data_IF_655918710516
#
_entry.id   IF_655918710516
#
_cell.length_a   1.000
_cell.length_b   1.000
_cell.length_c   1.000
_cell.angle_alpha   90.00
_cell.angle_beta   90.00
_cell.angle_gamma   90.00
#
_symmetry.space_group_name_H-M   'P 1'
#
loop_
_entity.id
_entity.type
_entity.pdbx_description
1 polymer ?
#
# COMPACT_ATOMS: atom_id res chain seq x y z
N UNK A 1 2.32 15.38 -3.56
CA UNK A 1 2.72 14.10 -2.81
C UNK A 1 3.82 13.93 -3.06
N UNK A 2 4.27 13.75 -4.81
CA UNK A 2 5.60 13.71 -5.07
C UNK A 2 6.74 14.38 -5.30
N UNK A 3 6.38 15.37 -4.47
CA UNK A 3 7.62 16.67 -4.34
C UNK A 3 8.88 16.59 -3.34
N UNK A 4 8.63 15.49 -2.46
CA UNK A 4 9.36 15.05 -0.95
C UNK A 4 9.13 13.59 -0.98
N UNK A 5 9.60 12.80 -1.21
CA UNK A 5 9.47 11.25 -1.28
C UNK A 5 10.22 10.96 0.13
N UNK A 6 9.80 10.42 0.69
CA UNK A 6 10.58 9.73 2.42
C UNK A 6 11.46 8.67 1.38
N UNK A 7 13.07 8.75 2.71
CA UNK A 7 13.80 7.97 2.42
C UNK A 7 13.36 6.39 2.44
N UNK A 8 12.47 5.37 3.10
CA UNK A 8 11.98 4.01 2.21
C UNK A 8 11.50 4.21 1.43
N UNK A 9 11.41 5.21 0.77
CA UNK A 9 10.68 5.42 -0.79
C UNK A 9 11.66 5.81 -1.65
N UNK A 10 12.54 5.41 -1.71
CA UNK A 10 13.56 6.28 -2.25
C UNK A 10 13.93 4.99 -3.83
N UNK A 11 13.69 5.32 -4.86
CA UNK A 11 14.39 4.26 -6.31
C UNK A 11 12.48 4.38 -6.70
N UNK A 12 11.53 4.08 -5.55
CA UNK A 12 10.35 3.65 -6.13
C UNK A 12 9.69 4.97 -7.19
N UNK A 13 9.33 4.88 -8.52
CA UNK A 13 9.44 5.73 -9.64
C UNK A 13 7.89 6.28 -9.39
N UNK A 14 6.93 6.10 -8.40
CA UNK A 14 5.63 6.44 -7.74
C UNK A 14 5.44 6.43 -6.70
N UNK A 15 5.96 6.84 -5.78
CA UNK A 15 5.56 5.91 -4.23
C UNK A 15 4.20 6.65 -4.05
N UNK A 16 3.19 7.46 -4.35
CA UNK A 16 2.31 8.16 -4.09
C UNK A 16 1.24 8.28 -4.92
N UNK A 17 0.90 6.90 -5.66
CA UNK A 17 -0.29 7.19 -6.70
C UNK A 17 -1.67 7.30 -6.41
N UNK A 18 -1.91 8.42 -7.34
CA UNK A 18 -3.06 8.33 -7.55
C UNK A 18 -4.08 8.05 -9.01
N UNK A 19 -4.89 7.04 -8.84
CA UNK A 19 -5.69 5.95 -9.80
C UNK A 19 -7.42 6.50 -9.76
N UNK A 20 -7.49 6.73 -10.82
CA UNK A 20 -9.57 6.55 -10.89
C UNK A 20 -9.82 5.54 -11.03
N UNK A 21 -10.19 4.98 -10.41
CA UNK A 21 -10.51 3.17 -10.55
C UNK A 21 -11.93 2.86 -11.17
N UNK A 22 -12.83 4.33 -11.19
CA UNK A 22 -14.19 4.12 -11.71
C UNK A 22 -14.51 5.64 -12.13
N UNK A 23 -15.17 5.60 -13.08
CA UNK A 23 -15.35 6.99 -13.85
C UNK A 23 -16.96 6.64 -14.74
N UNK A 24 -18.05 7.63 -13.98
CA UNK A 24 -19.12 7.35 -15.04
C UNK A 24 -20.21 7.98 -14.92
N UNK A 25 -20.52 8.51 -16.13
CA UNK A 25 -21.52 9.82 -16.24
C UNK A 25 -22.47 9.72 -17.53
N UNK A 26 -23.24 10.44 -17.61
CA UNK A 26 -24.32 10.59 -18.52
C UNK A 26 -25.41 9.45 -19.15
N UNK A 27 -26.64 9.81 -19.31
CA UNK A 27 -27.60 8.57 -19.60
C UNK A 27 -27.92 9.03 -21.09
N UNK A 28 -27.53 9.73 -21.86
CA UNK A 28 -28.31 9.57 -23.30
C UNK A 28 -27.06 10.62 -24.27
N UNK A 29 -26.69 9.88 -25.41
CA UNK A 29 -25.61 10.51 -26.61
C UNK A 29 -25.96 12.17 -26.83
N UNK A 30 -27.52 12.48 -27.23
CA UNK A 30 -27.38 13.31 -27.55
C UNK A 30 -28.10 14.59 -26.00
N UNK A 31 -27.15 14.23 -24.83
CA UNK A 31 -27.93 15.08 -23.86
C UNK A 31 -26.49 15.46 -23.14
N UNK A 32 -26.68 16.82 -22.57
CA UNK A 32 -25.43 17.16 -21.47
C UNK A 32 -25.56 16.56 -20.42
N UNK A 33 -24.44 15.52 -20.04
CA UNK A 33 -24.81 15.12 -18.78
C UNK A 33 -25.39 15.76 -17.28
N UNK A 34 -25.91 15.45 -16.31
CA UNK A 34 -26.22 16.02 -15.36
C UNK A 34 -25.59 15.40 -14.12
N UNK A 35 -24.99 14.34 -14.23
CA UNK A 35 -23.88 13.75 -12.89
C UNK A 35 -22.58 12.91 -13.57
N UNK A 36 -21.48 13.54 -12.62
CA UNK A 36 -20.67 12.52 -12.77
C UNK A 36 -19.98 11.78 -11.65
N UNK A 37 -19.53 10.75 -11.78
CA UNK A 37 -18.91 10.03 -10.26
C UNK A 37 -17.73 9.81 -10.51
N UNK A 38 -16.48 9.83 -9.59
CA UNK A 38 -15.39 9.31 -9.82
C UNK A 38 -14.98 8.63 -8.44
N UNK A 39 -14.47 7.44 -8.85
CA UNK A 39 -13.76 6.82 -7.25
C UNK A 39 -11.82 6.84 -7.60
N UNK A 40 -11.50 7.07 -6.58
CA UNK A 40 -10.03 7.69 -6.47
C UNK A 40 -9.79 6.74 -5.92
N UNK A 41 -8.63 6.34 -5.28
CA UNK A 41 -7.50 5.73 -4.86
C UNK A 41 -5.99 6.73 -4.49
N UNK A 42 -6.14 6.86 -3.67
CA UNK A 42 -4.69 8.03 -3.32
C UNK A 42 -3.43 7.37 -2.19
N UNK A 43 -2.39 6.88 -2.80
CA UNK A 43 -1.54 6.91 -1.76
C UNK A 43 -1.19 8.29 -1.24
N UNK A 44 -0.38 8.36 0.34
CA UNK A 44 0.17 9.24 0.89
C UNK A 44 1.54 8.66 1.21
N UNK A 45 2.10 9.96 2.02
CA UNK A 45 3.37 9.69 2.63
C UNK A 45 3.18 9.35 4.66
N UNK A 46 3.78 8.53 4.71
CA UNK A 46 3.65 7.93 5.83
C UNK A 46 3.20 8.85 6.98
N UNK A 47 4.09 10.20 6.82
CA UNK A 47 3.88 10.98 7.62
C UNK A 47 2.72 11.89 7.76
N UNK A 48 2.02 11.30 6.79
CA UNK A 48 0.23 12.65 7.37
C UNK A 48 -0.44 10.97 7.57
N UNK A 49 -1.37 11.46 8.35
CA UNK A 49 -2.59 10.72 8.73
C UNK A 49 -3.69 10.89 7.17
N UNK A 50 -4.17 9.85 6.94
CA UNK A 50 -5.45 9.13 6.45
C UNK A 50 -6.14 10.58 6.30
N UNK A 51 -6.96 11.06 7.62
CA UNK A 51 -7.68 12.15 7.45
C UNK A 51 -6.64 13.70 6.79
N UNK A 52 -5.35 13.71 6.87
CA UNK A 52 -4.79 14.75 6.54
C UNK A 52 -5.11 14.72 4.97
N UNK A 53 -4.60 13.21 4.30
CA UNK A 53 -4.20 12.95 3.27
C UNK A 53 -5.80 13.33 2.13
N UNK A 54 -6.91 12.79 3.32
CA UNK A 54 -8.31 13.24 2.65
C UNK A 54 -8.36 14.25 2.36
N UNK A 55 -8.14 15.25 3.45
CA UNK A 55 -8.50 16.78 3.39
C UNK A 55 -7.72 17.33 2.16
N UNK A 56 -6.54 17.31 1.89
CA UNK A 56 -5.53 17.86 1.16
C UNK A 56 -5.87 17.62 -0.46
N UNK A 57 -6.36 15.98 -0.78
CA UNK A 57 -6.99 15.62 -2.28
C UNK A 57 -8.23 16.50 -2.32
N UNK A 58 -9.31 16.64 -1.05
CA UNK A 58 -10.49 16.94 -1.36
C UNK A 58 -10.34 18.71 -1.63
N UNK A 59 -9.33 19.27 -0.73
CA UNK A 59 -8.94 21.01 -1.15
C UNK A 59 -8.59 21.01 -2.46
N UNK A 60 -7.94 20.21 -3.02
CA UNK A 60 -6.85 20.22 -4.28
C UNK A 60 -8.29 19.63 -5.55
N UNK A 61 -9.34 18.83 -4.92
CA UNK A 61 -10.41 18.52 -6.11
C UNK A 61 -11.29 19.95 -6.06
N UNK A 62 -11.63 20.27 -4.73
CA UNK A 62 -12.47 21.89 -4.81
C UNK A 62 -12.00 22.97 -5.75
N UNK A 63 -10.18 23.02 -5.86
CA UNK A 63 -9.79 24.24 -6.68
C UNK A 63 -9.64 24.47 -7.56
N UNK A 64 -8.95 22.73 -8.71
CA UNK A 64 -9.74 22.51 -9.71
C UNK A 64 -10.77 22.66 -10.21
N UNK A 65 -12.06 23.37 -9.23
CA UNK A 65 -13.36 23.62 -10.05
C UNK A 65 -13.65 24.79 -9.99
N UNK A 66 -12.74 25.86 -9.29
CA UNK A 66 -12.91 27.57 -9.11
C UNK A 66 -13.19 28.52 -10.56
N UNK A 67 -12.10 27.88 -11.32
CA UNK A 67 -12.07 28.50 -12.83
C UNK A 67 -13.40 27.78 -13.77
N UNK A 68 -14.18 26.80 -13.06
CA UNK A 68 -15.31 26.33 -13.93
C UNK A 68 -16.38 26.96 -13.54
N UNK A 69 -17.90 27.91 -14.56
CA UNK A 69 -18.50 28.50 -14.19
C UNK A 69 -19.52 27.43 -13.41
N UNK A 70 -19.66 26.41 -13.67
CA UNK A 70 -20.82 25.38 -13.52
C UNK A 70 -20.59 24.48 -12.01
N UNK A 71 -19.01 23.78 -11.93
CA UNK A 71 -18.39 23.36 -11.14
C UNK A 71 -18.18 24.14 -9.50
N UNK A 72 -18.18 25.71 -9.94
CA UNK A 72 -18.14 26.60 -8.99
C UNK A 72 -19.55 26.65 -8.02
N UNK A 73 -20.53 26.63 -9.12
CA UNK A 73 -21.78 26.83 -8.75
C UNK A 73 -22.43 25.36 -8.10
N UNK A 74 -21.99 24.81 -8.57
CA UNK A 74 -22.07 23.10 -8.12
C UNK A 74 -21.04 22.19 -7.86
N UNK A 75 -20.32 22.54 -6.17
CA UNK A 75 -18.95 22.00 -6.19
C UNK A 75 -19.29 20.44 -5.95
N UNK A 76 -18.55 19.56 -5.98
CA UNK A 76 -18.70 17.87 -5.90
C UNK A 76 -19.12 17.49 -4.17
N UNK A 77 -19.65 16.50 -4.10
CA UNK A 77 -19.64 15.85 -3.06
C UNK A 77 -18.61 15.20 -2.83
N UNK A 78 -17.80 15.46 -1.88
CA UNK A 78 -16.39 14.69 -1.61
C UNK A 78 -16.86 13.63 -0.27
N UNK A 79 -16.54 11.79 -0.55
CA UNK A 79 -16.71 11.25 0.32
C UNK A 79 -15.65 10.17 0.75
N UNK A 80 -15.11 10.18 1.61
CA UNK A 80 -13.91 9.53 1.84
C UNK A 80 -14.34 7.93 2.20
N UNK A 81 -14.78 7.13 1.46
CA UNK A 81 -15.32 6.36 1.72
C UNK A 81 -14.98 4.63 1.84
N UNK A 82 -13.46 4.66 1.85
CA UNK A 82 -12.86 3.89 1.24
C UNK A 82 -11.92 3.27 2.36
N UNK A 83 -10.64 2.47 1.83
CA UNK A 83 -9.40 2.34 2.87
C UNK A 83 -8.97 3.81 3.51
N UNK A 84 -8.81 4.20 4.86
CA UNK A 84 -8.06 5.12 5.56
C UNK A 84 -6.99 4.14 5.99
N UNK A 85 -6.01 3.94 5.36
CA UNK A 85 -5.24 3.33 5.88
C UNK A 85 -3.79 3.87 6.23
N UNK A 86 -3.30 3.32 7.08
CA UNK A 86 -2.39 3.66 7.71
C UNK A 86 -0.79 3.49 6.97
N UNK A 87 0.20 4.68 7.45
CA UNK A 87 1.58 4.18 6.45
C UNK A 87 2.19 3.19 7.93
N UNK A 88 2.97 2.30 6.99
CA UNK A 88 3.97 1.14 8.11
C UNK A 88 4.84 0.99 7.51
N UNK A 89 5.97 1.04 8.43
CA UNK A 89 7.50 0.81 7.97
C UNK A 89 8.31 -0.31 9.40
N UNK A 90 8.91 -1.31 9.43
CA UNK A 90 9.62 -2.06 9.92
C UNK A 90 10.75 -2.39 9.73
N UNK A 91 11.88 -1.63 10.74
CA UNK A 91 13.18 -1.78 10.09
C UNK A 91 13.71 -3.13 9.72
N UNK A 92 14.75 -2.75 8.80
CA UNK A 92 15.42 -3.99 8.05
C UNK A 92 16.15 -4.82 9.10
N UNK A 93 17.18 -3.91 10.55
CA UNK A 93 17.69 -4.36 11.55
C UNK A 93 16.45 -4.54 12.88
N UNK A 94 15.78 -4.96 12.51
CA UNK A 94 14.70 -5.62 13.43
C UNK A 94 14.43 -6.78 13.84
N UNK A 95 14.25 -7.53 15.64
CA UNK A 95 14.89 -8.72 15.49
C UNK A 95 13.41 -9.58 14.52
N UNK A 96 13.14 -9.03 14.68
CA UNK A 96 11.44 -10.77 13.37
C UNK A 96 12.12 -10.06 12.09
N UNK A 97 12.52 -8.73 11.33
CA UNK A 97 13.51 -9.00 10.32
C UNK A 97 14.48 -9.53 9.96
N UNK A 98 15.47 -9.73 11.01
CA UNK A 98 16.94 -10.68 11.03
C UNK A 98 15.95 -12.01 11.05
N UNK A 99 15.27 -12.15 12.01
CA UNK A 99 15.50 -13.54 12.12
C UNK A 99 13.83 -14.44 10.66
N UNK A 100 13.67 -13.42 9.86
CA UNK A 100 13.33 -14.06 8.70
C UNK A 100 13.95 -13.58 7.53
N UNK A 101 14.77 -13.26 7.63
CA UNK A 101 15.94 -12.76 6.49
C UNK A 101 17.19 -13.99 6.58
N UNK A 102 17.56 -14.76 8.17
CA UNK A 102 18.17 -15.67 8.33
C UNK A 102 17.67 -17.02 7.89
N UNK A 103 16.45 -17.14 8.04
CA UNK A 103 15.20 -18.11 7.98
C UNK A 103 15.53 -18.63 6.49
N UNK A 104 15.50 -17.52 5.67
CA UNK A 104 15.41 -17.56 3.66
C UNK A 104 16.72 -17.63 3.89
N UNK A 105 18.24 -17.31 4.55
CA UNK A 105 19.23 -17.37 4.07
C UNK A 105 19.54 -18.80 3.99
N UNK A 106 19.28 -19.54 5.14
CA UNK A 106 19.61 -20.57 5.62
C UNK A 106 18.61 -21.93 4.61
N UNK A 107 17.60 -21.09 3.63
CA UNK A 107 16.64 -21.87 2.55
C UNK A 107 17.41 -22.53 1.29
N UNK A 108 18.11 -20.63 1.00
CA UNK A 108 18.01 -20.77 -0.35
C UNK A 108 19.81 -19.90 -0.33
N UNK A 109 20.34 -20.05 0.24
CA UNK A 109 22.25 -19.52 0.52
C UNK A 109 22.22 -18.09 0.54
N UNK A 110 21.44 -17.15 0.27
CA UNK A 110 21.41 -15.67 -0.04
C UNK A 110 20.20 -15.11 0.67
N UNK A 111 20.42 -14.12 1.14
CA UNK A 111 19.27 -13.20 1.82
C UNK A 111 18.27 -12.31 1.17
N UNK A 112 17.10 -12.26 1.58
CA UNK A 112 16.37 -11.91 0.58
C UNK A 112 16.26 -10.46 0.90
N UNK A 113 15.73 -9.92 -0.73
CA UNK A 113 15.65 -8.74 -1.03
C UNK A 113 14.91 -7.60 -0.30
N UNK A 114 15.03 -6.75 1.00
CA UNK A 114 13.88 -5.76 1.37
C UNK A 114 13.68 -4.80 0.07
N UNK A 115 11.98 -4.52 -0.07
CA UNK A 115 11.47 -3.77 -1.14
C UNK A 115 10.58 -2.73 -0.10
N UNK A 116 10.56 -1.73 -0.37
CA UNK A 116 9.61 -0.65 0.11
C UNK A 116 8.41 -0.84 -1.25
N UNK A 117 7.03 -1.20 -0.61
CA UNK A 117 6.23 -1.38 -1.44
C UNK A 117 5.19 -0.04 -1.24
N UNK A 118 4.41 0.50 -2.78
CA UNK A 118 3.23 1.46 -2.65
C UNK A 118 1.64 1.09 -2.31
N UNK A 119 1.75 -0.16 -2.09
CA UNK A 119 0.67 -0.74 -1.69
C UNK A 119 0.23 -0.79 -0.38
N UNK A 120 -0.60 -0.70 0.57
CA UNK A 120 -1.00 -1.23 1.75
C UNK A 120 -0.95 -2.93 2.20
N UNK A 121 -0.24 -3.09 3.31
CA UNK A 121 -0.77 -4.45 3.86
C UNK A 121 -1.65 -4.55 5.28
N UNK A 122 -1.89 -5.36 5.91
CA UNK A 122 -2.25 -5.57 7.04
C UNK A 122 -1.13 -6.17 8.36
N UNK A 123 0.01 -6.01 8.08
CA UNK A 123 1.06 -5.71 9.21
C UNK A 123 0.84 -4.15 9.26
N UNK A 124 -0.02 -3.44 8.71
CA UNK A 124 0.25 -1.98 10.09
C UNK A 124 -0.92 -2.01 10.93
N UNK A 125 -1.43 -3.06 11.19
CA UNK A 125 -2.65 -3.38 11.77
C UNK A 125 -2.33 -4.12 13.27
N UNK A 126 -1.49 -5.06 12.60
CA UNK A 126 -0.69 -5.65 14.08
C UNK A 126 0.56 -4.32 15.08
N UNK A 127 1.46 -3.88 13.86
CA UNK A 127 2.40 -3.01 14.08
C UNK A 127 2.12 -1.67 14.85
N UNK A 128 0.67 -0.78 13.98
CA UNK A 128 0.82 0.86 14.29
C UNK A 128 -0.80 0.01 15.72
N UNK A 129 -1.63 -0.50 15.64
CA UNK A 129 -2.19 -1.26 15.97
C UNK A 129 -2.44 -1.75 17.43
N UNK A 130 -1.39 -2.67 17.09
CA UNK A 130 -1.41 -3.64 18.52
C UNK A 130 -0.24 -3.71 19.27
N UNK A 131 1.01 -2.75 18.95
CA UNK A 131 1.76 -2.67 19.02
C UNK A 131 3.21 -4.13 18.83
N UNK A 132 2.52 -4.85 17.53
CA UNK A 132 3.46 -6.45 17.85
C UNK A 132 4.13 -6.09 16.26
N UNK A 133 5.14 -6.39 16.05
CA UNK A 133 5.92 -6.36 15.20
C UNK A 133 5.30 -7.36 14.08
N UNK A 134 4.94 -6.83 13.15
CA UNK A 134 4.76 -7.57 12.12
C UNK A 134 5.09 -7.26 10.07
N UNK A 135 5.79 -8.15 9.60
CA UNK A 135 6.16 -7.87 7.87
C UNK A 135 5.31 -8.80 6.92
N UNK A 136 5.88 -8.58 5.75
CA UNK A 136 5.19 -9.06 4.85
C UNK A 136 6.30 -9.84 4.19
N UNK A 137 6.23 -11.09 3.55
CA UNK A 137 7.22 -11.94 3.34
C UNK A 137 6.00 -13.20 2.37
N UNK A 138 6.77 -13.44 1.25
CA UNK A 138 5.46 -14.13 -0.15
C UNK A 138 6.59 -14.87 -1.50
N UNK A 139 5.85 -15.31 -2.09
CA UNK A 139 5.94 -15.29 -3.38
C UNK A 139 6.34 -14.73 -4.21
N UNK A 140 7.49 -14.79 -5.62
CA UNK A 140 7.24 -13.63 -6.58
C UNK A 140 5.48 -13.72 -7.25
N UNK A 141 5.20 -12.84 -7.65
CA UNK A 141 3.89 -12.55 -8.21
C UNK A 141 3.95 -11.54 -9.54
N UNK A 142 3.40 -11.54 -10.36
CA UNK A 142 3.49 -10.75 -11.06
C UNK A 142 1.49 -10.52 -11.75
N UNK A 143 2.00 -9.38 -12.04
CA UNK A 143 0.04 -8.76 -12.60
C UNK A 143 0.14 -8.43 -11.23
N UNK A 144 -0.32 -8.37 -10.00
CA UNK A 144 -1.29 -8.75 -8.94
C UNK A 144 -1.77 -7.14 -9.43
N UNK A 145 -3.53 -7.85 -9.16
CA UNK A 145 -4.73 -7.07 -9.95
C UNK A 145 -4.69 -6.61 -11.55
N UNK A 146 -4.09 -7.35 -12.04
CA UNK A 146 -4.09 -7.28 -13.94
C UNK A 146 -4.68 -8.40 -14.11
N UNK A 147 -5.24 -8.98 -15.44
CA UNK A 147 -5.67 -9.83 -16.33
C UNK A 147 -5.05 -11.33 -16.14
N UNK A 148 -3.24 -10.83 -16.30
CA UNK A 148 -2.80 -12.01 -16.51
C UNK A 148 -2.09 -12.22 -14.96
N UNK A 149 -2.89 -11.97 -13.61
CA UNK A 149 -2.33 -12.16 -12.55
C UNK A 149 -1.70 -13.44 -12.15
N UNK A 150 -0.54 -13.50 -12.00
CA UNK A 150 0.12 -15.34 -11.34
C UNK A 150 1.04 -14.71 -10.53
N UNK A 151 1.92 -16.30 -10.54
CA UNK A 151 2.80 -16.47 -9.35
C UNK A 151 3.50 -17.28 -9.62
N UNK A 152 4.99 -17.52 -9.42
CA UNK A 152 5.62 -18.58 -9.60
C UNK A 152 5.28 -19.65 -8.64
N UNK A 153 5.50 -20.93 -8.86
CA UNK A 153 4.88 -21.70 -8.62
C UNK A 153 6.34 -22.36 -7.50
N UNK A 154 7.48 -22.21 -7.90
CA UNK A 154 8.86 -22.36 -7.41
C UNK A 154 9.06 -21.38 -6.16
N UNK A 155 8.70 -20.11 -6.57
CA UNK A 155 8.66 -19.14 -5.29
C UNK A 155 7.53 -19.40 -4.13
N UNK A 156 6.71 -20.05 -4.61
CA UNK A 156 5.68 -20.72 -3.23
C UNK A 156 6.34 -21.78 -2.24
N UNK A 157 6.83 -22.77 -2.77
CA UNK A 157 7.78 -23.71 -2.03
C UNK A 157 9.18 -23.01 -1.50
N UNK A 158 9.32 -22.42 -2.19
CA UNK A 158 10.64 -21.51 -1.35
C UNK A 158 10.44 -20.86 -0.48
N UNK A 159 9.19 -19.86 -0.67
CA UNK A 159 8.38 -19.17 0.60
C UNK A 159 8.09 -19.89 1.90
N UNK A 160 7.65 -21.22 1.90
CA UNK A 160 7.08 -22.43 2.68
C UNK A 160 8.38 -23.02 3.15
N UNK A 161 9.77 -23.25 2.72
CA UNK A 161 10.54 -23.56 2.91
C UNK A 161 11.43 -22.62 4.03
N UNK A 162 11.34 -21.09 3.74
CA UNK A 162 11.68 -20.00 4.77
C UNK A 162 10.59 -20.17 6.02
N UNK A 163 9.13 -20.35 5.48
CA UNK A 163 8.34 -20.21 6.62
C UNK A 163 8.53 -21.12 8.03
N UNK A 164 9.01 -22.56 7.27
CA UNK A 164 8.83 -23.54 7.94
C UNK A 164 10.50 -23.54 8.82
N UNK A 165 11.72 -23.35 8.25
CA UNK A 165 12.22 -22.87 9.16
C UNK A 165 12.24 -21.75 10.01
N UNK A 166 11.66 -20.73 9.58
CA UNK A 166 11.36 -19.08 10.63
C UNK A 166 10.63 -20.09 11.92
N UNK A 167 9.66 -20.64 11.70
CA UNK A 167 8.91 -21.30 13.02
C UNK A 167 9.64 -22.11 13.53
N UNK A 168 10.48 -23.24 12.78
CA UNK A 168 10.77 -23.61 13.82
C UNK A 168 12.46 -23.53 14.87
N UNK A 169 12.77 -22.40 14.06
CA UNK A 169 14.17 -21.50 14.93
C UNK A 169 13.37 -20.65 15.99
N UNK A 170 11.92 -19.77 15.59
CA UNK A 170 10.95 -18.62 16.64
C UNK A 170 11.05 -19.74 17.44
N UNK A 171 10.39 -21.13 17.98
CA UNK A 171 10.18 -21.95 19.08
C UNK A 171 11.34 -22.62 19.48
N UNK A 172 12.60 -22.65 19.02
CA UNK A 172 13.44 -23.67 19.89
C UNK A 172 14.73 -22.33 20.61
N UNK A 173 14.49 -20.87 20.16
CA UNK A 173 14.88 -19.72 21.10
C UNK A 173 13.76 -18.95 20.59
N UNK A 174 12.89 -18.72 21.24
CA UNK A 174 11.77 -17.81 21.59
C UNK A 174 12.47 -16.69 22.14
N UNK A 175 11.92 -14.86 21.32
CA UNK A 175 12.80 -13.65 22.05
C UNK A 175 12.08 -13.35 23.53
N UNK A 176 13.10 -13.08 24.27
CA UNK A 176 12.80 -12.93 26.07
C UNK A 176 11.44 -11.80 26.31
N UNK A 177 11.11 -11.16 25.08
CA UNK A 177 9.81 -10.01 25.33
C UNK A 177 8.80 -10.59 25.38
N UNK A 178 8.07 -11.36 25.65
CA UNK A 178 7.06 -12.41 25.40
C UNK A 178 5.89 -11.79 26.21
#
# INVERSE_FOLDING_TARGET
MNTRIEPAMDGVAHPYNVNIGAFRSGDWPSSVPAAATMRIRVGHPSAWSAEEAGARVGAAILSAGEDEPWLYDHPPAIDASGFKAQGYALPSDHPLARRVAAAHEAAHGARPSARPMASTTDARIYLNGFGVPALCYGPVAHDIHGIDESVELSSIVDGARTLARFIGAWYADPPEDR
#
